data_IF_100367575477
#
_entry.id   IF_100367575477
#
_cell.length_a   1.000
_cell.length_b   1.000
_cell.length_c   1.000
_cell.angle_alpha   90.00
_cell.angle_beta   90.00
_cell.angle_gamma   90.00
#
_symmetry.space_group_name_H-M   'P 1'
#
loop_
_entity.id
_entity.type
_entity.pdbx_description
1 polymer ?
#
# COMPACT_ATOMS: atom_id res chain seq x y z
N UNK A 1 -21.93 -1.37 3.46
CA UNK A 1 -21.49 -1.38 1.73
C UNK A 1 -20.28 -2.39 1.64
N UNK A 2 -21.08 -3.41 1.20
CA UNK A 2 -19.92 -4.40 0.30
C UNK A 2 -18.99 -3.93 -0.34
N UNK A 3 -17.56 -4.01 0.50
CA UNK A 3 -16.13 -3.30 -0.41
C UNK A 3 -15.64 -4.84 -1.10
N UNK A 4 -15.67 -4.54 -2.34
CA UNK A 4 -14.74 -5.27 -3.09
C UNK A 4 -13.47 -5.30 -3.70
N UNK A 5 -12.62 -6.04 -2.66
CA UNK A 5 -11.19 -6.27 -3.38
C UNK A 5 -10.85 -5.36 -4.94
N UNK A 6 -11.48 -6.45 -5.70
CA UNK A 6 -11.36 -6.24 -7.04
C UNK A 6 -11.31 -4.63 -7.49
N UNK A 7 -12.18 -4.25 -7.29
CA UNK A 7 -12.78 -2.71 -7.09
C UNK A 7 -11.49 -1.43 -7.21
N UNK A 8 -11.20 -2.45 -5.58
CA UNK A 8 -10.31 -1.38 -5.45
C UNK A 8 -8.70 -1.37 -5.99
N UNK A 9 -8.47 -2.51 -6.34
CA UNK A 9 -7.23 -2.84 -7.83
C UNK A 9 -7.84 -2.52 -9.07
N UNK A 10 -9.06 -2.44 -9.41
CA UNK A 10 -9.32 -1.74 -10.58
C UNK A 10 -9.02 -0.51 -10.67
N UNK A 11 -9.63 0.55 -9.67
CA UNK A 11 -9.06 1.87 -9.58
C UNK A 11 -7.92 2.05 -9.16
N UNK A 12 -6.68 1.82 -8.74
CA UNK A 12 -5.86 1.74 -8.18
C UNK A 12 -4.70 1.90 -9.73
N UNK A 13 -4.95 0.36 -10.58
CA UNK A 13 -4.16 0.24 -11.73
C UNK A 13 -4.73 1.14 -12.98
N UNK A 14 -5.96 1.30 -12.87
CA UNK A 14 -6.27 2.18 -13.74
C UNK A 14 -6.04 4.08 -13.47
N UNK A 15 -5.73 3.88 -12.02
CA UNK A 15 -4.81 5.61 -12.32
C UNK A 15 -3.50 5.50 -12.72
N UNK A 16 -2.75 4.60 -12.72
CA UNK A 16 -0.95 3.82 -13.23
C UNK A 16 0.19 4.85 -12.73
N UNK A 17 1.52 4.62 -12.80
CA UNK A 17 2.27 5.20 -11.92
C UNK A 17 2.61 6.60 -12.09
N UNK A 18 1.58 7.57 -13.07
CA UNK A 18 2.17 8.96 -12.88
C UNK A 18 1.11 9.29 -11.57
N UNK A 19 0.05 8.99 -11.32
CA UNK A 19 -1.11 8.67 -10.13
C UNK A 19 -0.93 8.38 -8.92
N UNK A 20 0.24 7.32 -8.87
CA UNK A 20 0.22 6.64 -7.64
C UNK A 20 1.42 7.14 -6.97
N UNK A 21 2.50 7.77 -7.23
CA UNK A 21 3.40 8.50 -7.27
C UNK A 21 3.35 10.19 -7.00
N UNK A 22 2.81 10.56 -7.89
CA UNK A 22 2.73 12.32 -7.86
C UNK A 22 1.23 12.70 -7.38
N UNK A 23 0.03 11.66 -7.99
CA UNK A 23 -1.30 12.71 -7.22
C UNK A 23 -1.55 13.35 -8.23
N UNK A 24 -2.07 14.47 -7.33
CA UNK A 24 -3.02 15.61 -8.00
C UNK A 24 -4.56 15.89 -7.32
N UNK A 25 -4.98 16.97 -6.66
CA UNK A 25 -6.11 17.60 -6.21
C UNK A 25 -7.04 16.42 -7.19
N UNK A 26 -7.72 16.69 -8.71
CA UNK A 26 -8.63 15.46 -9.27
C UNK A 26 -7.94 14.00 -8.51
N UNK A 27 -6.65 13.29 -8.94
CA UNK A 27 -6.52 12.17 -8.10
C UNK A 27 -6.90 11.74 -6.49
N UNK A 28 -6.63 12.69 -6.13
CA UNK A 28 -6.94 12.92 -4.29
C UNK A 28 -8.61 13.24 -4.19
N UNK A 29 -9.19 13.71 -5.05
CA UNK A 29 -10.67 13.88 -4.89
C UNK A 29 -11.53 12.34 -5.07
N UNK A 30 -10.77 11.89 -6.21
CA UNK A 30 -11.10 10.60 -7.07
C UNK A 30 -10.81 9.03 -6.07
N UNK A 31 -9.88 9.42 -5.00
CA UNK A 31 -9.43 8.71 -3.99
C UNK A 31 -10.77 8.89 -3.01
N UNK A 32 -10.86 10.00 -2.43
CA UNK A 32 -11.90 9.87 -1.51
C UNK A 32 -12.89 10.04 -1.95
N UNK A 33 -13.66 9.71 -3.00
CA UNK A 33 -14.94 9.35 -3.80
C UNK A 33 -15.04 8.05 -3.98
N UNK A 34 -14.12 7.09 -4.26
CA UNK A 34 -13.93 5.58 -4.56
C UNK A 34 -13.47 4.51 -3.36
N UNK A 35 -13.01 5.29 -2.28
CA UNK A 35 -11.85 5.00 -1.48
C UNK A 35 -12.50 4.68 -0.15
N UNK A 36 -12.95 6.20 0.79
CA UNK A 36 -12.54 6.27 2.03
C UNK A 36 -13.85 5.66 2.51
N UNK A 37 -14.90 4.75 2.20
CA UNK A 37 -15.99 3.99 2.94
C UNK A 37 -15.54 2.64 2.86
N UNK A 38 -13.59 2.49 2.28
CA UNK A 38 -13.44 1.01 2.26
C UNK A 38 -12.04 1.44 3.15
N UNK A 39 -11.83 2.27 2.62
CA UNK A 39 -10.32 2.88 4.20
C UNK A 39 -11.13 2.85 5.61
N UNK A 40 -12.14 3.59 5.72
CA UNK A 40 -12.88 3.51 7.09
C UNK A 40 -13.18 1.67 7.79
N UNK A 41 -13.64 1.14 6.56
CA UNK A 41 -13.79 -0.09 7.21
C UNK A 41 -12.42 -0.99 7.59
N UNK A 42 -11.56 -0.70 6.56
CA UNK A 42 -10.21 -1.19 6.88
C UNK A 42 -9.83 -0.89 8.00
N UNK A 43 -9.74 0.88 8.62
CA UNK A 43 -9.10 0.96 9.44
C UNK A 43 -9.59 0.30 10.22
N UNK A 44 -10.53 0.33 10.68
CA UNK A 44 -11.53 -0.08 11.51
C UNK A 44 -11.66 -1.96 11.97
N UNK A 45 -11.06 -2.80 10.93
CA UNK A 45 -10.18 -3.88 11.30
C UNK A 45 -11.87 -5.03 10.59
N UNK A 46 -12.34 -4.50 9.91
CA UNK A 46 -13.46 -5.08 9.56
C UNK A 46 -13.48 -5.66 8.15
N UNK A 47 -12.47 -5.12 7.57
CA UNK A 47 -11.84 -5.97 5.78
C UNK A 47 -10.55 -7.22 6.40
N UNK A 48 -10.10 -7.56 7.57
CA UNK A 48 -9.27 -8.28 7.84
C UNK A 48 -8.97 -9.94 7.44
N UNK A 49 -10.28 -10.06 7.15
CA UNK A 49 -10.85 -11.66 6.24
C UNK A 49 -9.71 -11.24 5.21
N UNK A 50 -9.72 -9.84 4.30
CA UNK A 50 -9.01 -10.19 2.70
C UNK A 50 -7.61 -10.70 2.45
N UNK A 51 -6.92 -10.59 4.02
CA UNK A 51 -5.69 -11.70 4.06
C UNK A 51 -5.82 -13.03 3.62
N UNK A 52 -6.73 -13.76 3.46
CA UNK A 52 -6.85 -14.79 3.04
C UNK A 52 -6.54 -14.82 1.80
N UNK A 53 -6.32 -13.91 0.67
CA UNK A 53 -5.95 -14.13 -0.56
C UNK A 53 -4.76 -13.18 -0.99
N UNK A 54 -3.69 -13.25 -2.06
CA UNK A 54 -2.93 -12.67 -2.39
C UNK A 54 -3.55 -11.19 -2.82
N UNK A 55 -4.78 -11.32 -3.93
CA UNK A 55 -5.53 -9.69 -4.48
C UNK A 55 -5.94 -9.16 -3.42
N UNK A 56 -6.64 -9.60 -2.38
CA UNK A 56 -7.85 -8.97 -1.24
C UNK A 56 -6.47 -8.28 -0.25
N UNK A 57 -5.75 -9.32 0.16
CA UNK A 57 -4.23 -8.68 0.76
C UNK A 57 -3.62 -7.44 0.37
N UNK A 58 -3.33 -7.20 -1.13
CA UNK A 58 -3.02 -6.22 -1.71
C UNK A 58 -3.78 -4.88 -2.12
N UNK A 59 -4.89 -5.53 -1.92
CA UNK A 59 -6.34 -4.43 -1.94
C UNK A 59 -6.16 -3.59 -0.68
N UNK A 60 -6.02 -4.35 0.54
CA UNK A 60 -6.46 -3.84 1.80
C UNK A 60 -4.82 -3.13 2.25
N UNK A 61 -3.36 -3.44 1.61
CA UNK A 61 -2.33 -2.77 2.01
C UNK A 61 -2.03 -1.46 1.31
N UNK A 62 -3.38 -1.24 0.22
CA UNK A 62 -3.16 -0.12 -0.94
C UNK A 62 -4.43 0.66 -0.55
N UNK A 63 -5.34 -0.11 0.04
CA UNK A 63 -6.19 1.20 1.38
C UNK A 63 -5.75 2.03 2.52
N UNK A 64 -4.23 0.98 3.15
CA UNK A 64 -4.12 1.44 4.79
C UNK A 64 -2.81 2.55 3.99
N UNK A 65 -2.20 1.98 3.14
CA UNK A 65 -0.61 2.58 3.35
C UNK A 65 -0.91 3.45 1.56
N UNK A 66 -1.31 3.42 0.79
CA UNK A 66 -1.57 4.32 -0.53
C UNK A 66 -2.56 5.36 -0.42
N UNK A 67 -3.53 4.85 -0.25
CA UNK A 67 -4.87 5.65 -0.28
C UNK A 67 -4.91 7.39 0.80
N UNK A 68 -4.39 6.91 1.83
CA UNK A 68 -4.23 7.96 2.64
C UNK A 68 -3.14 9.00 2.24
N UNK A 69 -2.28 8.41 1.26
CA UNK A 69 -1.21 9.43 1.55
C UNK A 69 -1.18 10.81 -0.27
N UNK A 70 -2.99 10.21 -0.54
CA UNK A 70 -3.63 10.83 -1.35
C UNK A 70 -5.11 11.53 -1.10
N UNK A 71 -5.75 10.78 -0.25
CA UNK A 71 -6.83 10.97 0.70
C UNK A 71 -6.94 12.42 1.29
N UNK A 72 -5.07 12.34 2.66
CA UNK A 72 -5.72 12.90 3.75
C UNK A 72 -4.07 13.68 3.53
N UNK A 73 -3.30 14.24 2.22
CA UNK A 73 -2.49 15.12 1.92
C UNK A 73 -2.02 16.14 2.94
N UNK A 74 -1.29 16.40 3.33
CA UNK A 74 -0.83 17.65 5.13
C UNK A 74 -1.48 17.20 5.47
N UNK A 75 -2.04 16.18 6.27
CA UNK A 75 -2.48 16.03 7.46
C UNK A 75 -2.18 15.06 8.22
N UNK A 76 -2.01 14.65 9.69
CA UNK A 76 -1.62 13.61 10.13
C UNK A 76 -2.44 12.54 10.52
N UNK A 77 -3.21 13.00 9.70
CA UNK A 77 -4.53 11.33 8.92
C UNK A 77 -3.67 10.49 8.02
N UNK A 78 -3.01 11.41 7.19
CA UNK A 78 -1.85 10.77 6.40
C UNK A 78 -1.21 9.51 6.90
N UNK A 79 -0.90 9.05 8.14
CA UNK A 79 -0.22 8.26 8.63
C UNK A 79 -0.56 7.26 9.43
N UNK A 80 -2.30 7.75 10.03
CA UNK A 80 -2.66 6.93 10.89
C UNK A 80 -3.05 5.58 10.83
N UNK A 81 -2.55 4.84 9.58
CA UNK A 81 -2.98 3.11 9.37
C UNK A 81 -1.28 2.81 9.04
N UNK A 82 -0.39 3.87 8.83
CA UNK A 82 0.98 3.37 8.48
C UNK A 82 1.11 2.02 9.14
N UNK A 83 1.24 1.86 10.73
CA UNK A 83 1.59 0.31 11.57
C UNK A 83 0.88 -0.38 11.52
N UNK A 84 -0.85 -0.59 10.94
CA UNK A 84 -1.54 -1.48 10.44
C UNK A 84 -0.60 -2.15 9.15
N UNK A 85 -0.85 -0.92 8.19
CA UNK A 85 -0.51 -1.35 7.04
C UNK A 85 1.01 -2.06 6.96
N UNK A 86 2.01 -1.45 7.67
CA UNK A 86 3.27 -2.39 7.88
C UNK A 86 2.98 -4.21 8.47
N UNK A 87 2.22 -4.22 9.47
CA UNK A 87 2.22 -5.38 9.91
C UNK A 87 1.19 -6.73 9.06
N UNK A 88 0.42 -6.02 8.15
CA UNK A 88 -0.28 -6.81 7.13
C UNK A 88 0.89 -6.91 5.91
N UNK A 89 1.84 -5.92 5.73
CA UNK A 89 2.75 -6.02 4.34
C UNK A 89 3.59 -7.24 4.93
N UNK A 90 4.10 -7.31 6.62
CA UNK A 90 4.64 -8.31 7.03
C UNK A 90 4.11 -9.99 6.87
N UNK A 91 2.74 -9.85 7.29
CA UNK A 91 1.62 -10.99 7.55
C UNK A 91 1.61 -11.49 5.88
N UNK A 92 1.81 -10.41 4.95
CA UNK A 92 1.62 -10.96 3.35
C UNK A 92 3.04 -11.39 2.84
N UNK A 93 4.14 -11.02 3.22
CA UNK A 93 5.53 -11.74 2.88
C UNK A 93 5.56 -12.98 3.47
N UNK A 94 5.50 -12.98 4.89
CA UNK A 94 5.47 -14.41 5.57
C UNK A 94 4.79 -15.62 5.14
N UNK A 95 3.57 -15.34 4.42
CA UNK A 95 2.46 -16.27 3.68
C UNK A 95 2.78 -16.25 1.55
N UNK A 96 3.53 -15.69 1.65
CA UNK A 96 4.66 -15.53 0.10
C UNK A 96 3.32 -14.86 -0.78
N UNK A 97 2.55 -13.90 0.06
CA UNK A 97 1.37 -13.33 -1.38
C UNK A 97 1.79 -12.21 -2.01
N UNK A 98 2.98 -11.35 -1.54
CA UNK A 98 4.03 -10.59 -2.84
C UNK A 98 4.27 -11.68 -4.48
N UNK A 99 4.77 -12.79 -3.73
CA UNK A 99 5.36 -13.76 -4.77
C UNK A 99 3.90 -14.06 -6.48
N UNK A 100 2.98 -13.24 -5.72
CA UNK A 100 1.71 -13.87 -6.68
C UNK A 100 1.64 -12.18 -8.03
N UNK A 101 2.61 -11.09 -7.37
CA UNK A 101 3.08 -9.79 -8.04
C UNK A 101 3.82 -10.16 -9.08
N UNK A 102 3.96 -9.38 -10.12
CA UNK A 102 5.27 -9.32 -11.02
C UNK A 102 5.45 -7.95 -10.53
N UNK A 103 6.78 -7.06 -10.62
CA UNK A 103 7.00 -6.11 -10.59
C UNK A 103 6.56 -5.41 -11.46
N UNK A 104 5.85 -3.54 -11.62
CA UNK A 104 6.29 -3.22 -10.47
C UNK A 104 4.76 -3.54 -8.96
N UNK A 105 4.10 -4.33 -9.41
CA UNK A 105 2.71 -4.47 -8.75
C UNK A 105 3.18 -5.07 -7.30
N UNK A 106 4.21 -5.86 -7.03
CA UNK A 106 4.53 -6.50 -5.80
C UNK A 106 4.86 -5.56 -5.10
N UNK A 107 5.94 -4.05 -5.44
CA UNK A 107 6.47 -3.34 -4.65
C UNK A 107 5.68 -2.56 -3.53
N UNK A 108 4.31 -2.63 -3.83
CA UNK A 108 3.31 -2.30 -2.93
C UNK A 108 3.20 -3.24 -1.60
N UNK A 109 3.42 -4.49 -1.34
CA UNK A 109 3.73 -5.12 -0.07
C UNK A 109 5.16 -4.47 0.36
N UNK A 110 5.79 -3.85 -0.23
CA UNK A 110 7.30 -3.06 0.66
C UNK A 110 6.99 -2.19 0.71
N UNK A 111 6.25 -1.08 0.42
CA UNK A 111 6.53 0.63 0.80
C UNK A 111 5.92 0.50 1.95
N UNK A 112 5.52 -0.59 2.85
CA UNK A 112 4.94 -0.10 4.54
C UNK A 112 5.78 -0.18 5.12
N UNK A 113 7.16 -1.49 4.62
CA UNK A 113 8.04 -0.92 5.75
C UNK A 113 8.93 0.06 5.12
N UNK A 114 9.04 0.80 3.56
CA UNK A 114 9.95 1.84 3.83
C UNK A 114 9.58 3.53 4.51
N UNK A 115 7.99 3.26 4.03
CA UNK A 115 7.04 4.55 5.35
C UNK A 115 7.20 4.35 7.26
N UNK A 116 7.73 3.53 7.06
CA UNK A 116 7.62 2.91 8.82
C UNK A 116 8.96 4.23 8.96
N UNK A 117 8.59 4.99 10.74
CA UNK A 117 9.37 5.40 11.23
C UNK A 117 10.53 4.26 12.29
N UNK A 118 11.17 3.42 11.48
CA UNK A 118 11.76 2.31 11.62
C UNK A 118 12.97 1.64 11.05
N UNK A 119 14.10 2.30 11.54
CA UNK A 119 15.44 1.89 10.55
C UNK A 119 15.38 0.24 9.97
N UNK A 120 14.77 -0.91 10.97
CA UNK A 120 14.86 -2.24 10.98
C UNK A 120 14.02 -2.11 9.74
N UNK A 121 12.62 -1.86 9.83
CA UNK A 121 11.76 -2.04 8.33
C UNK A 121 12.64 -1.28 7.47
N UNK A 122 12.94 -0.26 7.23
CA UNK A 122 13.13 0.38 6.07
C UNK A 122 14.75 -0.19 5.68
N UNK A 123 15.54 -1.00 6.37
CA UNK A 123 16.85 -1.77 6.14
C UNK A 123 15.48 -2.95 5.29
N UNK A 124 14.66 -3.74 5.95
CA UNK A 124 14.32 -4.53 5.46
C UNK A 124 13.30 -4.43 3.97
N UNK A 125 13.22 -3.19 3.69
CA UNK A 125 12.61 -2.71 2.43
C UNK A 125 13.52 -2.68 1.61
N UNK A 126 14.69 -1.70 1.68
CA UNK A 126 16.35 -2.15 0.98
C UNK A 126 16.70 -3.60 0.24
N UNK A 127 16.75 -4.38 1.76
CA UNK A 127 17.02 -5.40 1.10
C UNK A 127 16.27 -7.04 0.35
N UNK A 128 14.18 -6.60 0.51
CA UNK A 128 13.69 -6.82 -0.06
C UNK A 128 13.79 -6.31 -1.87
N UNK A 129 13.60 -4.66 -2.06
CA UNK A 129 13.50 -4.15 -3.31
C UNK A 129 14.99 -5.23 -3.83
N UNK A 130 16.04 -4.87 -3.43
CA UNK A 130 17.10 -5.43 -4.07
C UNK A 130 17.45 -7.02 -4.36
N UNK A 131 16.88 -8.06 -3.39
CA UNK A 131 16.23 -9.51 -3.54
C UNK A 131 15.57 -9.50 -5.06
N UNK A 132 15.05 -9.02 -5.07
CA UNK A 132 13.81 -8.49 -6.47
C UNK A 132 14.17 -8.33 -7.42
N UNK A 133 15.28 -7.70 -7.55
CA UNK A 133 15.81 -7.13 -8.52
C UNK A 133 14.61 -5.54 -8.98
N UNK A 134 14.14 -4.85 -7.91
CA UNK A 134 13.57 -3.46 -8.34
C UNK A 134 14.32 -2.39 -8.15
N UNK A 135 14.74 -1.98 -8.81
CA UNK A 135 16.11 -1.04 -9.34
C UNK A 135 15.09 0.24 -8.31
N UNK A 136 14.12 0.54 -9.38
CA UNK A 136 13.55 1.87 -8.68
C UNK A 136 13.10 1.73 -7.29
N UNK A 137 12.72 0.22 -7.02
CA UNK A 137 12.19 0.58 -5.10
C UNK A 137 13.60 0.74 -4.67
N UNK A 138 14.38 -0.06 -4.64
CA UNK A 138 15.84 0.09 -4.50
C UNK A 138 16.36 1.59 -3.98
N UNK A 139 16.49 2.13 -5.45
CA UNK A 139 16.37 3.79 -5.18
C UNK A 139 16.18 4.18 -4.23
N UNK A 140 14.68 4.08 -4.28
CA UNK A 140 13.81 5.16 -3.16
C UNK A 140 13.83 3.89 -1.77
N UNK A 141 14.21 3.53 -1.71
CA UNK A 141 14.24 2.20 0.03
C UNK A 141 15.62 3.31 0.49
N UNK A 142 16.84 3.75 -0.27
CA UNK A 142 17.83 3.88 0.15
C UNK A 142 17.87 5.61 0.07
N UNK A 143 16.82 6.34 -0.20
CA UNK A 143 16.30 7.55 0.17
C UNK A 143 16.01 7.70 1.03
N UNK A 144 14.83 6.86 1.65
CA UNK A 144 14.02 7.03 3.06
C UNK A 144 14.57 6.73 4.44
N UNK A 145 15.59 5.73 4.18
CA UNK A 145 16.97 5.16 5.55
C UNK A 145 17.63 6.30 6.19
#
# INVERSE_FOLDING_TARGET
MNHDPCDILAFWWNAGPANWFNGGEAFDEACRAHCLGAYGAAAAGELDGWMAAPHSALALILLLDQMPRNMFRASAQMFATDGKALALADRSLAVGHHRAYPLPGRRFFYLPFMHAEDIAAQSRCVDLCRGDGDEDGYHYALVHM
#
